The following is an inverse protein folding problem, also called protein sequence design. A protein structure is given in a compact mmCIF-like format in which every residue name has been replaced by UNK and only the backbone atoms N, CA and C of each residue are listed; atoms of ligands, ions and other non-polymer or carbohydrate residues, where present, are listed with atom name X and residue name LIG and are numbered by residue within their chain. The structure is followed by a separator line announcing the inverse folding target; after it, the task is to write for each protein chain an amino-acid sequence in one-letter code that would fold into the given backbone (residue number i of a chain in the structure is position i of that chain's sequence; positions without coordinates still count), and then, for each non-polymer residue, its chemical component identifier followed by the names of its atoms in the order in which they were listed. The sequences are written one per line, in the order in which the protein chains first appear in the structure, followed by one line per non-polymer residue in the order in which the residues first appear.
data_IF_869577915425
#
_entry.id   IF_869577915425
#
_cell.length_a   1.000
_cell.length_b   1.000
_cell.length_c   1.000
_cell.angle_alpha   90.00
_cell.angle_beta   90.00
_cell.angle_gamma   90.00
#
_symmetry.space_group_name_H-M   'P 1'
#
loop_
_entity.id
_entity.type
_entity.pdbx_description
1 polymer ?
#
# COMPACT_ATOMS: atom_id res chain seq x y z
N UNK A 1 15.74 5.81 -12.00
CA UNK A 1 16.42 7.07 -12.16
C UNK A 1 15.51 7.82 -10.53
N UNK A 2 15.44 8.21 -9.18
CA UNK A 2 15.00 8.87 -8.08
C UNK A 2 14.59 10.44 -8.69
N UNK A 3 13.69 10.56 -8.35
CA UNK A 3 12.94 11.87 -8.36
C UNK A 3 13.45 12.97 -7.18
N UNK A 4 13.99 14.34 -8.01
CA UNK A 4 14.48 15.26 -7.36
C UNK A 4 13.39 15.99 -6.48
N UNK A 5 12.14 15.63 -5.93
CA UNK A 5 11.18 15.98 -5.69
C UNK A 5 11.32 15.10 -4.23
N UNK A 6 10.79 15.32 -3.41
CA UNK A 6 10.29 14.26 -1.98
C UNK A 6 9.09 14.31 -2.05
N UNK A 7 8.73 12.65 -1.82
CA UNK A 7 7.10 12.34 -1.80
C UNK A 7 6.84 12.96 -1.13
N UNK A 8 5.05 12.94 -1.25
CA UNK A 8 4.36 13.63 -0.01
C UNK A 8 4.27 13.00 1.18
N UNK A 9 4.36 13.61 2.25
CA UNK A 9 4.58 13.35 3.67
C UNK A 9 2.66 12.53 3.85
N UNK A 10 2.73 11.60 3.14
CA UNK A 10 1.39 10.76 3.46
C UNK A 10 1.22 9.21 3.92
N UNK A 11 0.32 8.81 4.09
CA UNK A 11 0.05 7.02 4.52
C UNK A 11 -1.02 6.74 3.38
N UNK A 12 -1.05 7.22 2.22
CA UNK A 12 -2.10 6.75 1.25
C UNK A 12 -0.78 6.35 0.10
N UNK A 13 -1.21 5.00 -0.12
CA UNK A 13 0.04 4.04 -1.12
C UNK A 13 -0.86 4.28 -2.59
N UNK A 14 -2.08 4.73 -2.89
CA UNK A 14 -2.90 5.10 -3.89
C UNK A 14 -2.27 6.56 -4.07
N UNK A 15 -1.90 7.71 -3.27
CA UNK A 15 -1.41 9.08 -3.47
C UNK A 15 0.22 8.87 -4.07
N UNK A 16 0.54 8.09 -2.92
CA UNK A 16 2.20 7.47 -3.73
C UNK A 16 2.03 7.07 -5.14
N UNK A 17 1.73 6.08 -5.14
CA UNK A 17 1.75 5.31 -6.42
C UNK A 17 1.75 6.21 -7.57
N UNK A 18 0.25 6.76 -7.61
CA UNK A 18 -0.15 8.05 -8.74
C UNK A 18 1.44 9.09 -8.77
N UNK A 19 2.29 9.50 -8.24
CA UNK A 19 3.41 10.38 -8.28
C UNK A 19 4.28 9.05 -8.85
N UNK A 20 4.34 8.10 -8.84
CA UNK A 20 5.39 7.50 -9.77
C UNK A 20 5.49 7.42 -10.63
N UNK A 21 6.74 7.70 -11.63
CA UNK A 21 6.53 7.68 -13.54
C UNK A 21 6.10 6.32 -13.90
N UNK A 22 5.36 6.56 -15.17
CA UNK A 22 4.80 5.40 -15.91
C UNK A 22 5.52 4.16 -15.38
N UNK A 23 7.13 3.96 -15.83
CA UNK A 23 8.13 2.94 -15.58
C UNK A 23 8.39 2.31 -14.63
N UNK A 24 7.93 2.86 -13.61
CA UNK A 24 8.04 2.52 -11.89
C UNK A 24 6.61 2.14 -11.30
N UNK A 25 4.89 1.78 -12.25
CA UNK A 25 4.29 2.33 -12.06
C UNK A 25 4.29 0.43 -11.35
N UNK A 26 3.59 0.30 -10.65
CA UNK A 26 2.90 -1.40 -10.08
C UNK A 26 1.89 -1.76 -11.33
N UNK A 27 1.64 -3.20 -11.41
CA UNK A 27 0.96 -4.23 -12.20
C UNK A 27 -0.22 -3.23 -11.57
N UNK A 28 -1.52 -3.28 -12.41
CA UNK A 28 -2.76 -2.61 -11.85
C UNK A 28 -3.69 -4.02 -11.10
N UNK A 29 -3.12 -4.78 -10.95
CA UNK A 29 -4.21 -5.43 -10.13
C UNK A 29 -3.63 -5.68 -8.48
N UNK A 30 -2.04 -4.90 -8.56
CA UNK A 30 -1.38 -4.81 -7.30
C UNK A 30 -1.85 -3.27 -7.17
N UNK A 31 -1.87 -2.24 -7.66
CA UNK A 31 -1.78 -0.83 -7.65
C UNK A 31 -3.50 -0.63 -7.30
N UNK A 32 -4.96 -1.48 -7.57
CA UNK A 32 -6.16 -1.49 -7.82
C UNK A 32 -6.28 -1.84 -5.95
N UNK A 33 -5.30 -2.83 -5.31
CA UNK A 33 -5.27 -3.41 -4.26
C UNK A 33 -4.89 -2.64 -2.79
N UNK A 34 -3.99 -1.10 -3.51
CA UNK A 34 -3.15 -0.07 -2.28
C UNK A 34 -4.21 0.57 -1.65
N UNK A 35 -4.89 0.75 -1.99
CA UNK A 35 -6.64 1.27 -1.28
C UNK A 35 -6.55 0.84 0.23
N UNK A 36 -6.96 -0.76 -0.53
CA UNK A 36 -7.04 -1.58 0.78
C UNK A 36 -5.75 -1.27 2.07
N UNK A 37 -4.83 -1.26 1.64
CA UNK A 37 -3.68 -1.13 2.26
C UNK A 37 -3.72 -0.21 3.26
N UNK A 38 -3.70 1.11 2.25
CA UNK A 38 -3.87 2.46 3.17
C UNK A 38 -4.73 2.92 4.36
N UNK A 39 -6.24 1.76 3.63
CA UNK A 39 -6.72 2.11 5.04
C UNK A 39 -6.74 1.94 6.50
N UNK A 40 -5.83 0.49 6.22
CA UNK A 40 -5.28 -0.40 7.71
C UNK A 40 -4.59 0.98 8.31
N UNK A 41 -3.59 1.68 7.83
CA UNK A 41 -2.54 2.77 8.48
C UNK A 41 -3.88 3.36 9.44
N UNK A 42 -5.05 3.93 9.55
CA UNK A 42 -6.23 4.29 10.62
C UNK A 42 -6.94 3.24 11.64
N UNK A 43 -7.39 2.46 10.41
CA UNK A 43 -8.37 1.38 11.04
C UNK A 43 -8.09 0.34 12.06
N UNK A 44 -6.44 -0.32 11.59
CA UNK A 44 -6.21 -1.06 12.44
C UNK A 44 -5.37 -1.19 13.59
N UNK A 45 -5.44 0.67 14.32
CA UNK A 45 -4.57 0.94 15.26
C UNK A 45 -5.53 1.60 16.34
N UNK A 46 -6.34 2.27 15.92
CA UNK A 46 -7.87 3.17 16.24
C UNK A 46 -9.20 2.56 16.44
N UNK A 47 -9.49 1.71 17.46
CA UNK A 47 -11.09 1.46 17.78
C UNK A 47 -12.04 2.21 17.21
N UNK A 48 -12.13 3.31 17.51
CA UNK A 48 -13.02 4.48 16.91
C UNK A 48 -13.32 4.97 15.73
N UNK A 49 -11.92 4.36 14.71
CA UNK A 49 -11.98 4.45 13.38
C UNK A 49 -12.58 3.02 12.04
N UNK A 50 -13.34 2.48 13.38
CA UNK A 50 -14.18 2.01 12.37
C UNK A 50 -15.87 1.08 13.53
N UNK A 51 -16.42 0.03 12.77
CA UNK A 51 -17.74 -0.26 13.42
C UNK A 51 -17.11 -0.80 14.65
N UNK A 52 -16.73 -1.40 14.36
CA UNK A 52 -16.19 -2.79 15.99
C UNK A 52 -14.56 -2.00 15.95
N UNK A 53 -13.83 -3.05 17.28
CA UNK A 53 -12.69 -2.93 17.26
C UNK A 53 -12.16 -3.70 15.98
N UNK A 54 -10.64 -3.29 15.86
CA UNK A 54 -9.91 -4.10 14.97
C UNK A 54 -9.40 -5.55 14.85
N UNK A 55 -9.55 -6.04 16.03
CA UNK A 55 -9.36 -7.15 16.63
C UNK A 55 -10.34 -7.87 16.26
N UNK A 56 -11.93 -7.63 16.00
CA UNK A 56 -13.17 -7.96 15.63
C UNK A 56 -13.30 -7.67 14.22
N UNK A 57 -13.03 -6.80 13.52
CA UNK A 57 -13.64 -6.04 12.57
C UNK A 57 -12.56 -6.84 11.24
N UNK A 58 -11.50 -7.00 11.41
CA UNK A 58 -10.71 -7.37 10.30
C UNK A 58 -10.28 -8.93 10.62
N UNK A 59 -10.62 -9.49 9.56
CA UNK A 59 -11.10 -10.64 9.06
C UNK A 59 -9.38 -11.24 8.67
N UNK A 60 -9.32 -12.72 8.79
CA UNK A 60 -8.15 -13.67 8.38
C UNK A 60 -7.66 -13.27 6.69
N UNK A 61 -8.70 -13.44 6.46
CA UNK A 61 -8.90 -13.23 5.05
C UNK A 61 -8.34 -11.83 4.53
N UNK A 62 -8.83 -10.78 4.89
CA UNK A 62 -8.50 -9.34 4.72
C UNK A 62 -6.70 -9.31 5.04
N UNK A 63 -6.31 -9.63 6.36
CA UNK A 63 -5.51 -9.73 6.95
C UNK A 63 -4.14 -10.44 6.06
N UNK A 64 -4.52 -11.80 5.45
CA UNK A 64 -3.95 -12.74 4.30
C UNK A 64 -3.45 -11.68 2.78
N UNK A 65 -4.82 -11.10 2.70
CA UNK A 65 -5.08 -10.39 1.18
C UNK A 65 -3.63 -9.16 1.53
N UNK A 66 -3.83 -8.26 2.53
CA UNK A 66 -3.40 -7.52 2.95
C UNK A 66 -2.13 -7.68 2.87
N UNK A 67 -1.05 -8.80 3.19
CA UNK A 67 -0.15 -9.21 3.34
C UNK A 67 0.33 -9.40 1.67
N UNK A 68 -0.30 -10.34 1.09
CA UNK A 68 -0.28 -10.58 -0.47
C UNK A 68 0.23 -9.45 -0.74
N UNK A 69 -0.85 -8.18 -0.98
CA UNK A 69 -0.08 -6.53 -1.82
C UNK A 69 0.97 -6.20 -1.23
N UNK A 70 0.83 -6.22 0.31
CA UNK A 70 2.41 -5.70 0.37
C UNK A 70 3.80 -6.35 0.11
N UNK A 71 3.84 -7.82 -0.21
CA UNK A 71 4.93 -8.72 -0.35
C UNK A 71 4.90 -8.23 -1.85
N UNK A 72 4.03 -8.16 -2.79
CA UNK A 72 3.78 -7.99 -3.85
C UNK A 72 4.51 -6.24 -4.53
N UNK A 73 4.18 -5.75 -3.38
CA UNK A 73 4.50 -3.89 -3.82
C UNK A 73 6.13 -3.55 -3.32
N UNK A 74 6.34 -4.44 -2.10
CA UNK A 74 7.63 -4.37 -1.79
C UNK A 74 8.80 -5.28 -3.06
N UNK A 75 8.32 -6.37 -3.60
CA UNK A 75 8.95 -7.55 -5.06
C UNK A 75 9.14 -6.19 -6.10
N UNK A 76 8.19 -5.76 -6.15
CA UNK A 76 8.00 -4.67 -7.29
C UNK A 76 9.21 -3.66 -7.00
N UNK A 77 9.05 -2.83 -5.92
CA UNK A 77 10.30 -1.72 -5.85
C UNK A 77 11.30 -2.17 -5.41
N UNK A 78 11.85 -3.58 -4.71
CA UNK A 78 13.26 -4.32 -5.09
C UNK A 78 13.83 -4.07 -6.41
N UNK A 79 12.77 -4.64 -7.40
CA UNK A 79 13.58 -5.01 -8.66
C UNK A 79 13.47 -3.51 -9.04
N UNK A 80 12.45 -2.32 -9.06
CA UNK A 80 12.97 -1.69 -9.74
C UNK A 80 14.56 -0.81 -9.43
N UNK A 81 14.51 -0.95 -7.76
CA UNK A 81 15.84 -0.35 -7.34
C UNK A 81 17.31 -1.38 -7.95
N UNK A 82 17.19 -2.86 -7.96
CA UNK A 82 18.58 -3.87 -8.46
C UNK A 82 18.26 -3.30 -10.07
N UNK A 83 17.40 -3.07 -10.65
CA UNK A 83 17.65 -2.68 -12.43
C UNK A 83 18.46 -1.89 -12.64
N UNK A 84 19.60 -2.41 -13.89
CA UNK A 84 20.51 -1.00 -14.17
C UNK A 84 20.08 0.22 -14.32
#
# INVERSE_FOLDING_TARGET
ALLRTPPPRTHDLTQLHHQLPDHAKLPAATADMLAEVSQYYVTARYPNAGLQRPSESITRTQATRALQIAEATIKHAENLLEAP
#
